data_IF_694692513810
#
_entry.id   IF_694692513810
#
_cell.length_a   1.000
_cell.length_b   1.000
_cell.length_c   1.000
_cell.angle_alpha   90.00
_cell.angle_beta   90.00
_cell.angle_gamma   90.00
#
_symmetry.space_group_name_H-M   'P 1'
#
loop_
_entity.id
_entity.type
_entity.pdbx_description
1 polymer ?
#
# COMPACT_ATOMS: atom_id res chain seq x y z
N UNK A 1 1.16 -0.72 -9.58
CA UNK A 1 -0.22 -1.16 -10.42
C UNK A 1 -1.11 -0.34 -10.17
N UNK A 2 -1.89 -0.03 -11.23
CA UNK A 2 -3.25 0.74 -11.23
C UNK A 2 -4.10 0.05 -12.32
N UNK A 3 -4.56 -0.44 -12.07
CA UNK A 3 -5.43 -1.31 -13.11
C UNK A 3 -7.14 -0.80 -12.81
N UNK A 4 -7.74 -0.04 -13.13
CA UNK A 4 -9.67 -0.48 -13.35
C UNK A 4 -10.18 -0.23 -14.66
N UNK A 5 -11.34 -0.69 -14.63
CA UNK A 5 -12.47 -0.75 -15.72
C UNK A 5 -13.68 0.82 -15.41
N UNK A 6 -14.75 0.28 -16.16
CA UNK A 6 -15.80 1.84 -15.78
C UNK A 6 -16.63 1.35 -15.03
N UNK A 7 -16.21 -0.21 -14.16
CA UNK A 7 -16.75 0.02 -12.95
C UNK A 7 -16.15 -0.40 -11.76
N UNK A 8 -15.03 0.13 -11.91
CA UNK A 8 -14.37 0.01 -11.12
C UNK A 8 -12.77 -0.45 -10.86
N UNK A 9 -12.29 -1.21 -9.60
CA UNK A 9 -11.09 -2.03 -9.99
C UNK A 9 -11.11 -3.03 -10.72
N UNK A 10 -10.05 -3.89 -11.30
CA UNK A 10 -10.55 -5.26 -12.35
C UNK A 10 -10.01 -6.16 -11.50
N UNK A 11 -11.05 -6.87 -11.76
CA UNK A 11 -11.99 -7.98 -11.38
C UNK A 11 -10.21 -9.31 -11.59
N UNK A 12 -9.25 -8.77 -12.37
CA UNK A 12 -7.76 -9.39 -12.57
C UNK A 12 -7.37 -9.13 -11.73
N UNK A 13 -7.10 -8.55 -10.60
CA UNK A 13 -6.36 -8.35 -9.31
C UNK A 13 -6.74 -9.29 -8.09
N UNK A 14 -8.06 -10.05 -8.17
CA UNK A 14 -8.65 -10.75 -6.99
C UNK A 14 -7.67 -12.32 -7.97
N UNK A 15 -7.43 -12.49 -8.97
CA UNK A 15 -7.04 -13.59 -9.19
C UNK A 15 -5.77 -14.60 -8.52
N UNK A 16 -6.23 -15.49 -8.10
CA UNK A 16 -4.89 -15.98 -6.96
C UNK A 16 -3.26 -15.83 -7.49
N UNK A 17 -3.17 -15.62 -8.45
CA UNK A 17 -1.55 -15.70 -8.82
C UNK A 17 -1.24 -14.50 -9.83
N UNK A 18 -2.00 -13.62 -9.62
CA UNK A 18 -1.59 -12.23 -10.16
C UNK A 18 -0.75 -11.17 -9.43
N UNK A 19 -0.63 -11.13 -7.99
CA UNK A 19 0.13 -11.02 -7.10
C UNK A 19 1.53 -11.72 -6.99
N UNK A 20 1.33 -12.75 -7.18
CA UNK A 20 2.52 -14.17 -6.70
C UNK A 20 3.08 -13.70 -8.43
N UNK A 21 2.57 -13.74 -9.24
CA UNK A 21 3.24 -13.06 -10.82
C UNK A 21 4.04 -11.90 -10.51
N UNK A 22 3.63 -10.72 -9.93
CA UNK A 22 4.16 -9.56 -9.43
C UNK A 22 5.80 -9.82 -8.70
N UNK A 23 5.36 -10.32 -7.51
CA UNK A 23 5.87 -10.47 -6.41
C UNK A 23 7.48 -11.34 -6.82
N UNK A 24 6.86 -12.03 -7.75
CA UNK A 24 8.67 -12.79 -8.69
C UNK A 24 9.18 -11.71 -9.70
N UNK A 25 9.16 -10.70 -10.11
CA UNK A 25 9.55 -9.61 -11.04
C UNK A 25 10.34 -8.75 -9.56
N UNK A 26 10.52 -8.83 -8.54
CA UNK A 26 10.70 -8.09 -7.51
C UNK A 26 12.17 -8.26 -6.84
N UNK A 27 12.85 -10.12 -7.34
CA UNK A 27 14.22 -10.22 -7.00
C UNK A 27 14.53 -10.03 -5.10
N UNK A 28 13.49 -10.21 -4.62
CA UNK A 28 14.08 -10.27 -3.16
C UNK A 28 13.95 -8.88 -2.43
N UNK A 29 13.83 -7.72 -2.94
CA UNK A 29 14.52 -6.33 -2.55
C UNK A 29 13.31 -5.20 -3.14
N UNK A 30 12.03 -5.94 -3.69
CA UNK A 30 11.47 -5.14 -4.47
C UNK A 30 10.26 -4.88 -3.68
N UNK A 31 9.75 -3.77 -4.09
CA UNK A 31 8.36 -3.02 -3.40
C UNK A 31 6.89 -3.20 -4.96
N UNK A 32 6.52 -3.43 -4.51
CA UNK A 32 5.05 -3.26 -5.32
C UNK A 32 3.77 -2.51 -4.70
N UNK A 33 3.79 -1.43 -5.46
CA UNK A 33 2.73 -0.52 -4.87
C UNK A 33 1.35 -0.35 -6.13
N UNK A 34 0.39 -1.37 -5.69
CA UNK A 34 -0.96 -1.01 -5.79
C UNK A 34 -2.35 0.14 -5.37
N UNK A 35 -2.30 0.84 -6.69
CA UNK A 35 -3.83 1.65 -6.39
C UNK A 35 -4.66 1.36 -6.47
N UNK A 36 -5.38 1.37 -5.06
CA UNK A 36 -6.92 0.59 -5.03
C UNK A 36 -7.95 1.28 -4.75
N UNK A 37 -9.16 1.49 -5.60
CA UNK A 37 -10.39 2.46 -5.45
C UNK A 37 -11.09 1.63 -4.62
N UNK A 38 -11.29 2.36 -3.47
CA UNK A 38 -12.54 2.11 -2.19
C UNK A 38 -14.06 2.64 -2.64
N UNK A 39 -13.91 2.22 -3.87
CA UNK A 39 -15.57 2.74 -4.58
C UNK A 39 -16.85 1.39 -4.22
N UNK A 40 -17.86 1.24 -4.67
CA UNK A 40 -19.03 0.10 -4.31
C UNK A 40 -18.94 -0.90 -4.36
N UNK A 41 -17.37 -1.62 -4.51
CA UNK A 41 -16.69 -2.97 -4.77
C UNK A 41 -16.59 -3.27 -3.64
N UNK A 42 -16.72 -3.71 -2.61
CA UNK A 42 -16.08 -3.66 -1.40
C UNK A 42 -16.09 -5.42 -1.04
N UNK A 43 -16.72 -6.29 -2.01
CA UNK A 43 -16.50 -7.79 -1.34
C UNK A 43 -15.01 -8.17 -2.82
N UNK A 44 -15.12 -7.42 -3.93
CA UNK A 44 -13.83 -7.53 -4.72
C UNK A 44 -13.00 -6.99 -3.92
N UNK A 45 -12.72 -5.60 -3.01
CA UNK A 45 -12.13 -4.73 -2.65
C UNK A 45 -11.18 -5.89 -1.47
N UNK A 46 -11.50 -7.02 -0.90
CA UNK A 46 -11.50 -7.14 0.46
C UNK A 46 -11.02 -9.04 -0.30
N UNK A 47 -11.29 -9.23 -1.55
CA UNK A 47 -10.66 -10.65 -2.30
C UNK A 47 -9.19 -10.10 -2.85
N UNK A 48 -9.43 -9.20 -2.98
CA UNK A 48 -7.90 -8.04 -3.54
C UNK A 48 -6.94 -8.33 -2.75
N UNK A 49 -7.16 -7.42 -1.15
CA UNK A 49 -6.27 -7.22 0.01
C UNK A 49 -6.48 -8.98 0.31
N UNK A 50 -6.99 -9.81 0.11
CA UNK A 50 -6.73 -10.78 0.75
C UNK A 50 -5.65 -12.09 0.12
N UNK A 51 -5.76 -11.42 -1.51
CA UNK A 51 -4.66 -12.13 -2.40
C UNK A 51 -3.12 -11.98 -2.20
N UNK A 52 -2.94 -10.11 -2.02
CA UNK A 52 -2.26 -9.54 -1.98
C UNK A 52 -1.44 -9.82 -0.77
N UNK A 53 -1.95 -9.76 0.33
CA UNK A 53 -1.51 -10.35 2.01
C UNK A 53 -1.26 -11.87 1.64
N UNK A 54 -1.86 -12.51 0.73
CA UNK A 54 -1.27 -14.57 0.99
C UNK A 54 -0.33 -14.47 0.00
N UNK A 55 0.16 -13.55 -1.26
CA UNK A 55 1.02 -13.41 -1.72
C UNK A 55 2.73 -12.97 -1.51
N UNK A 56 2.19 -11.89 -0.56
CA UNK A 56 3.34 -11.11 0.73
C UNK A 56 3.62 -11.30 1.65
N UNK A 57 2.73 -13.02 1.88
CA UNK A 57 2.97 -12.90 3.26
C UNK A 57 3.25 -12.53 4.60
N UNK A 58 2.02 -11.66 4.52
CA UNK A 58 1.51 -10.21 5.17
C UNK A 58 2.45 -9.67 5.45
N UNK A 59 3.19 -9.34 4.35
CA UNK A 59 4.11 -8.60 4.59
C UNK A 59 3.77 -7.02 3.67
N UNK A 60 2.53 -6.35 4.15
CA UNK A 60 1.83 -5.37 3.00
C UNK A 60 1.41 -4.41 4.01
N UNK A 61 1.34 -3.01 3.63
CA UNK A 61 1.20 -1.95 4.60
C UNK A 61 -0.35 -1.17 3.58
N UNK A 62 -0.97 -0.30 4.12
CA UNK A 62 -1.56 0.33 3.69
C UNK A 62 -2.01 1.82 4.01
N UNK A 63 -2.10 2.26 2.78
CA UNK A 63 -2.09 3.81 2.61
C UNK A 63 -3.21 4.73 2.73
N UNK A 64 -4.34 4.53 2.80
CA UNK A 64 -5.60 5.47 2.82
C UNK A 64 -5.30 7.05 2.20
N UNK A 65 -5.78 7.12 1.31
CA UNK A 65 -5.05 8.79 0.37
C UNK A 65 -6.72 9.61 0.73
N UNK A 66 -6.36 10.72 1.90
CA UNK A 66 -7.07 11.31 2.33
C UNK A 66 -8.38 11.85 1.29
N UNK A 67 -9.41 12.24 1.44
CA UNK A 67 -10.19 12.72 0.84
C UNK A 67 -10.52 12.50 -0.40
N UNK A 68 -9.85 10.81 -0.94
CA UNK A 68 -10.08 10.25 -2.17
C UNK A 68 -10.21 9.02 -2.00
N UNK A 69 -11.23 8.23 -2.45
CA UNK A 69 -11.53 7.15 -2.29
C UNK A 69 -10.40 5.99 -2.68
N UNK A 70 -9.66 6.05 -2.23
CA UNK A 70 -7.93 5.37 -2.54
C UNK A 70 -7.37 4.90 -1.51
N UNK A 71 -6.85 4.03 -1.91
CA UNK A 71 -6.12 3.12 -0.57
C UNK A 71 -4.74 2.64 -1.81
N UNK A 72 -3.40 2.72 -1.13
CA UNK A 72 -2.29 2.79 -2.03
C UNK A 72 -2.01 1.75 -1.26
N UNK A 73 -2.19 -0.13 -1.27
CA UNK A 73 -1.52 -1.00 -0.76
C UNK A 73 0.24 -1.23 -1.49
N UNK A 74 1.03 -1.71 -0.31
CA UNK A 74 2.32 -1.58 -0.87
C UNK A 74 2.99 -3.02 -0.01
N UNK A 75 3.24 -4.44 -1.15
CA UNK A 75 3.80 -5.38 -1.02
C UNK A 75 5.33 -5.68 -0.85
N UNK A 76 5.53 -5.68 0.02
CA UNK A 76 7.14 -6.06 0.44
C UNK A 76 7.94 -7.51 -0.16
N UNK A 77 8.79 -7.27 -0.78
CA UNK A 77 9.46 -8.82 -1.32
C UNK A 77 10.60 -9.27 -0.39
N UNK A 78 10.38 -8.81 1.17
CA UNK A 78 11.48 -8.69 2.12
C UNK A 78 10.64 -8.51 3.54
N UNK A 79 10.90 -8.95 4.51
CA UNK A 79 10.16 -8.84 5.85
C UNK A 79 9.35 -7.30 6.17
N UNK A 80 8.25 -7.21 6.37
CA UNK A 80 7.52 -6.09 6.46
C UNK A 80 8.36 -4.99 7.51
N UNK A 81 8.54 -3.74 6.63
CA UNK A 81 9.17 -2.87 7.72
C UNK A 81 9.01 -1.88 8.86
N UNK A 82 9.32 -1.82 10.01
CA UNK A 82 9.18 -1.24 11.50
C UNK A 82 9.98 0.04 10.97
N UNK A 83 9.55 1.09 11.74
CA UNK A 83 9.65 2.62 11.61
C UNK A 83 10.49 2.77 13.45
N UNK A 84 11.22 3.91 13.38
CA UNK A 84 11.14 4.17 14.68
C UNK A 84 10.60 5.74 14.65
N UNK A 85 9.52 6.25 15.27
CA UNK A 85 8.74 7.07 14.98
C UNK A 85 9.06 8.63 14.96
N UNK A 86 10.47 8.51 15.36
CA UNK A 86 11.33 10.01 15.53
C UNK A 86 11.98 10.25 14.27
N UNK A 87 12.30 9.54 13.88
CA UNK A 87 13.34 9.09 12.43
C UNK A 87 12.08 9.58 11.39
N UNK A 88 11.28 8.50 11.38
CA UNK A 88 10.04 8.75 10.21
C UNK A 88 9.97 9.35 10.45
N UNK A 89 9.15 10.31 11.60
CA UNK A 89 8.48 11.82 11.48
C UNK A 89 9.92 13.21 11.00
N UNK A 90 10.92 12.86 11.09
CA UNK A 90 12.07 13.92 10.64
C UNK A 90 12.05 13.54 8.95
N UNK A 91 12.50 12.19 8.90
CA UNK A 91 12.19 11.97 7.25
C UNK A 91 11.03 12.97 6.46
N UNK A 92 9.64 12.40 6.97
CA UNK A 92 8.85 13.39 6.60
C UNK A 92 8.67 14.46 6.33
N UNK A 93 8.92 15.32 7.46
CA UNK A 93 9.12 16.69 7.24
C UNK A 93 10.49 17.12 6.23
N UNK A 94 11.57 16.71 6.33
CA UNK A 94 12.87 17.07 5.06
C UNK A 94 12.31 16.24 3.74
N UNK A 95 11.25 15.33 3.27
CA UNK A 95 10.86 15.50 2.24
C UNK A 95 9.82 16.62 1.84
N UNK A 96 8.97 16.82 2.92
CA UNK A 96 8.26 18.20 3.02
C UNK A 96 8.95 19.75 2.25
N UNK A 97 9.95 19.52 3.10
CA UNK A 97 10.69 20.76 2.24
C UNK A 97 11.44 20.56 1.14
N UNK A 98 11.44 19.38 0.77
CA UNK A 98 12.22 19.08 -0.68
C UNK A 98 11.31 19.12 -1.67
N UNK A 99 10.38 18.53 -1.20
CA UNK A 99 8.81 18.41 -2.39
C UNK A 99 8.31 19.11 -2.15
N UNK A 100 7.77 20.51 -2.22
CA UNK A 100 6.23 21.21 -1.72
C UNK A 100 5.70 20.91 -2.13
N UNK A 101 4.30 21.16 -1.31
CA UNK A 101 3.29 20.75 -2.35
C UNK A 101 2.45 19.07 -1.35
N UNK A 102 3.42 18.30 -1.58
CA UNK A 102 3.20 16.89 -0.97
C UNK A 102 2.94 17.01 0.77
N UNK A 103 1.82 16.50 1.11
CA UNK A 103 1.88 16.24 2.96
C UNK A 103 2.25 15.02 2.88
N UNK A 104 3.54 14.88 3.29
CA UNK A 104 4.27 13.78 4.01
C UNK A 104 3.92 12.95 5.26
N UNK A 105 3.81 14.21 5.81
CA UNK A 105 3.67 14.18 7.66
C UNK A 105 2.01 13.35 8.00
N UNK A 106 1.18 14.01 7.05
CA UNK A 106 -0.39 13.74 6.49
C UNK A 106 -0.08 12.17 6.21
N UNK A 107 0.73 11.80 5.00
CA UNK A 107 0.71 10.45 5.08
C UNK A 107 1.03 9.73 5.99
N UNK A 108 2.17 10.17 6.21
CA UNK A 108 2.89 9.40 7.61
C UNK A 108 1.96 8.70 9.02
N UNK A 109 0.94 9.68 9.17
CA UNK A 109 0.09 9.86 10.07
C UNK A 109 -0.79 8.63 9.75
N UNK A 110 -1.52 8.90 8.39
CA UNK A 110 -2.38 7.68 8.07
C UNK A 110 -1.59 6.43 7.99
N UNK A 111 -0.57 6.47 7.37
CA UNK A 111 -0.01 5.21 7.59
C UNK A 111 -0.04 4.08 8.74
N UNK A 112 0.45 5.45 9.91
CA UNK A 112 0.63 4.35 11.14
C UNK A 112 -0.31 4.22 11.87
N UNK A 113 -1.39 4.98 11.50
CA UNK A 113 -2.86 4.96 11.76
C UNK A 113 -3.83 3.40 11.06
N UNK A 114 -3.50 2.98 9.80
CA UNK A 114 -4.26 1.98 9.51
C UNK A 114 -2.92 0.89 9.18
N UNK A 115 -2.30 0.77 9.91
CA UNK A 115 -1.28 -0.12 10.33
C UNK A 115 -0.39 -0.49 11.48
N UNK A 116 -1.41 -1.46 12.67
CA UNK A 116 -1.06 -1.84 13.64
C UNK A 116 0.23 -2.17 14.03
N UNK A 117 1.36 -1.82 14.84
CA UNK A 117 2.86 -2.84 15.03
C UNK A 117 3.27 -2.49 13.79
N UNK A 118 3.43 -1.16 12.96
CA UNK A 118 4.51 -0.63 11.87
C UNK A 118 5.41 0.07 12.79
N UNK A 119 5.33 0.59 14.26
CA UNK A 119 6.46 1.12 15.32
C UNK A 119 7.00 0.50 15.84
N UNK A 120 8.27 0.85 16.14
CA UNK A 120 8.99 0.31 17.78
C UNK A 120 9.49 1.56 18.54
#
# INVERSE_FOLDING_TARGET
VDLHNHDGMAPALAQPDFFTRCRSLLDGQGILAVNLWTGDRESLLKSIHRALRRSFDDAVLHLPVSRKRNTVAFGFDFPRPSFEVRSARRTAMDLEAEYGGVEFSQFLRDLLASNPGLVH
#
